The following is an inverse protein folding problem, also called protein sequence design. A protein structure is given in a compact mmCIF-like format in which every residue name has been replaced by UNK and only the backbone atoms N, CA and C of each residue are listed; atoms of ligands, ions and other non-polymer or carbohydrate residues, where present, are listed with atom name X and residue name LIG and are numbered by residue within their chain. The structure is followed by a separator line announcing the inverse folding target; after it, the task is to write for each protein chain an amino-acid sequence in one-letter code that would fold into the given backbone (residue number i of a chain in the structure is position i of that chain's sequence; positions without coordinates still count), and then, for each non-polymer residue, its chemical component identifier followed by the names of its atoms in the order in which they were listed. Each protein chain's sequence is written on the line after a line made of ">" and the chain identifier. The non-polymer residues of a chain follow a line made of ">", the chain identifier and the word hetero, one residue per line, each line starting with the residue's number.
data_IF_686139326520
#
_entry.id   IF_686139326520
#
_cell.length_a   1.000
_cell.length_b   1.000
_cell.length_c   1.000
_cell.angle_alpha   90.00
_cell.angle_beta   90.00
_cell.angle_gamma   90.00
#
_symmetry.space_group_name_H-M   'P 1'
#
loop_
_entity.id
_entity.type
_entity.pdbx_description
1 polymer ?
#
# COMPACT_ATOMS: atom_id res chain seq x y z
N UNK A 1 -2.35 10.92 8.00
CA UNK A 1 -2.37 9.95 9.70
C UNK A 1 -0.93 10.16 9.87
N UNK A 2 -0.64 10.10 11.05
CA UNK A 2 0.36 10.61 11.56
C UNK A 2 0.94 9.65 11.71
N UNK A 3 2.71 9.73 11.25
CA UNK A 3 3.58 8.18 10.98
C UNK A 3 3.71 7.90 12.33
N UNK A 4 3.55 6.92 12.59
CA UNK A 4 4.16 6.28 14.28
C UNK A 4 5.26 5.43 13.52
N UNK A 5 6.12 5.16 14.31
CA UNK A 5 7.28 4.71 14.24
C UNK A 5 8.14 4.05 15.54
N UNK A 6 8.58 2.79 15.93
CA UNK A 6 8.54 2.02 17.27
C UNK A 6 9.29 3.09 18.55
N UNK A 7 10.35 4.04 17.81
CA UNK A 7 10.40 5.24 18.67
C UNK A 7 9.49 6.08 18.98
N UNK A 8 8.64 6.53 18.28
CA UNK A 8 7.43 7.10 19.04
C UNK A 8 6.59 6.52 19.47
N UNK A 9 5.98 4.96 19.02
CA UNK A 9 5.50 4.12 20.36
C UNK A 9 5.89 4.04 21.58
N UNK A 10 7.37 3.80 21.56
CA UNK A 10 8.20 3.56 23.17
C UNK A 10 7.76 5.43 23.92
N UNK A 11 7.87 6.16 23.01
CA UNK A 11 7.73 7.49 24.29
C UNK A 11 6.95 7.71 24.35
N UNK A 12 5.15 7.82 23.05
CA UNK A 12 4.05 8.18 23.23
C UNK A 12 3.17 7.33 24.27
N UNK A 13 3.56 5.75 23.70
CA UNK A 13 2.23 5.17 24.47
C UNK A 13 2.52 4.39 25.46
N UNK A 14 4.00 4.87 25.85
CA UNK A 14 4.69 3.61 27.48
C UNK A 14 3.71 3.24 27.76
N UNK A 15 2.82 4.54 28.45
CA UNK A 15 1.79 3.69 29.64
C UNK A 15 0.43 3.23 29.20
N UNK A 16 0.62 2.53 27.84
CA UNK A 16 -0.43 1.21 27.26
C UNK A 16 0.82 0.16 27.18
N UNK A 17 1.60 -0.13 27.37
CA UNK A 17 2.65 -1.05 27.37
C UNK A 17 2.81 -1.42 28.53
N UNK A 18 2.87 -2.95 28.90
CA UNK A 18 4.05 -3.56 29.79
C UNK A 18 5.54 -3.71 30.17
N UNK A 19 6.63 -3.70 30.76
CA UNK A 19 7.64 -3.91 30.80
C UNK A 19 7.97 -5.00 29.79
N UNK A 20 7.33 -5.84 30.02
CA UNK A 20 7.80 -7.01 28.65
C UNK A 20 7.71 -6.46 27.21
N UNK A 21 6.95 -5.61 26.80
CA UNK A 21 6.55 -5.20 25.56
C UNK A 21 7.12 -3.68 25.50
N UNK A 22 7.57 -3.40 26.29
CA UNK A 22 9.03 -2.03 26.07
C UNK A 22 10.02 -2.50 26.08
N UNK A 23 10.65 -3.64 26.71
CA UNK A 23 11.82 -4.53 25.97
C UNK A 23 12.18 -5.25 24.71
N UNK A 24 10.72 -5.85 24.57
CA UNK A 24 10.62 -6.22 22.88
C UNK A 24 11.02 -5.22 21.76
N UNK A 25 10.31 -4.09 22.18
CA UNK A 25 10.34 -2.72 21.95
C UNK A 25 11.88 -2.24 21.27
N UNK A 26 12.57 -2.25 22.28
CA UNK A 26 13.71 -1.79 22.46
C UNK A 26 14.73 -2.71 21.29
N UNK A 27 15.00 -4.04 21.81
CA UNK A 27 15.38 -4.86 21.22
C UNK A 27 15.00 -4.63 19.78
N UNK A 28 13.72 -4.73 19.12
CA UNK A 28 13.56 -4.69 17.70
C UNK A 28 13.90 -3.69 17.36
N UNK A 29 13.85 -2.32 18.04
CA UNK A 29 14.49 -1.18 17.00
C UNK A 29 15.95 -1.37 16.96
N UNK A 30 16.56 -2.17 17.36
CA UNK A 30 17.89 -2.41 17.16
C UNK A 30 18.18 -3.07 16.37
N UNK A 31 17.49 -4.53 16.17
CA UNK A 31 18.02 -5.53 15.53
C UNK A 31 17.81 -4.82 13.85
N UNK A 32 18.14 -6.12 12.89
CA UNK A 32 18.18 -5.30 11.37
C UNK A 32 17.72 -6.88 10.44
N UNK A 33 16.72 -7.25 11.10
CA UNK A 33 15.98 -8.50 10.30
C UNK A 33 15.55 -7.92 9.07
N UNK A 34 15.04 -9.17 8.11
CA UNK A 34 13.92 -8.74 7.19
C UNK A 34 12.57 -8.29 7.55
N UNK A 35 12.71 -7.10 6.64
CA UNK A 35 11.19 -6.46 6.78
C UNK A 35 9.78 -7.58 7.47
N UNK A 36 10.14 -8.81 6.75
CA UNK A 36 8.45 -9.90 7.49
C UNK A 36 9.36 -9.87 9.14
N UNK A 37 10.47 -10.30 9.12
CA UNK A 37 10.80 -10.73 10.36
C UNK A 37 10.34 -9.48 11.02
N UNK A 38 10.95 -8.42 11.11
CA UNK A 38 10.60 -7.17 12.05
C UNK A 38 8.87 -6.89 12.03
N UNK A 39 8.21 -6.87 10.95
CA UNK A 39 6.73 -7.02 11.06
C UNK A 39 6.21 -8.32 12.51
N UNK A 40 6.74 -9.26 11.91
CA UNK A 40 5.91 -10.65 13.18
C UNK A 40 6.57 -10.12 14.30
N UNK A 41 7.83 -9.79 14.26
CA UNK A 41 8.78 -9.21 15.76
C UNK A 41 7.78 -7.76 16.83
N UNK A 42 7.33 -7.35 15.86
CA UNK A 42 6.77 -6.17 16.00
C UNK A 42 5.58 -6.57 16.63
N UNK A 43 4.46 -7.37 15.95
CA UNK A 43 3.30 -8.04 16.15
C UNK A 43 3.25 -9.09 17.11
N UNK A 44 4.19 -9.77 17.48
CA UNK A 44 4.03 -10.90 18.73
C UNK A 44 4.54 -9.83 19.95
N UNK A 45 5.10 -8.82 19.63
CA UNK A 45 5.41 -7.84 21.03
C UNK A 45 4.09 -6.90 21.48
N UNK A 46 3.82 -6.61 20.53
CA UNK A 46 2.54 -5.61 20.79
C UNK A 46 1.04 -5.92 20.80
N UNK A 47 0.54 -7.22 19.79
CA UNK A 47 -0.59 -8.03 19.68
C UNK A 47 0.24 -9.54 20.02
N UNK A 48 0.96 -9.52 20.88
CA UNK A 48 0.83 -10.89 21.38
C UNK A 48 -0.26 -11.84 21.65
N UNK A 49 -1.45 -11.16 22.41
CA UNK A 49 -2.56 -12.45 23.00
C UNK A 49 -3.38 -12.65 21.17
N UNK A 50 -3.03 -12.26 20.15
CA UNK A 50 -3.44 -13.36 18.87
C UNK A 50 -2.56 -14.58 19.01
N UNK A 51 -1.54 -14.52 19.51
CA UNK A 51 -1.38 -16.08 19.65
C UNK A 51 -1.02 -16.60 20.99
N UNK A 52 -1.15 -16.04 21.99
CA UNK A 52 -0.98 -16.38 23.30
C UNK A 52 -1.94 -18.09 23.19
N UNK A 53 -3.40 -18.06 22.89
CA UNK A 53 -4.26 -18.68 23.01
C UNK A 53 -3.55 -20.58 22.43
N UNK A 54 -2.71 -20.16 21.50
CA UNK A 54 -2.19 -21.68 20.67
C UNK A 54 -1.66 -21.98 21.66
N UNK A 55 -0.97 -22.33 22.86
CA UNK A 55 -0.45 -22.60 24.24
C UNK A 55 -1.70 -23.14 25.13
N UNK A 56 -2.84 -22.64 25.24
CA UNK A 56 -3.31 -23.42 26.14
C UNK A 56 -4.57 -24.63 25.30
N UNK A 57 -3.89 -25.89 25.80
CA UNK A 57 -4.49 -27.45 25.31
C UNK A 57 -5.71 -26.90 26.09
N UNK A 58 -6.74 -27.89 25.07
CA UNK A 58 -7.95 -27.45 25.12
C UNK A 58 -8.79 -27.71 26.40
N UNK A 59 -8.54 -26.83 27.37
CA UNK A 59 -9.35 -27.51 28.50
C UNK A 59 -11.20 -27.11 28.38
N UNK A 60 -11.94 -27.68 28.58
CA UNK A 60 -13.07 -28.01 28.38
C UNK A 60 -14.15 -27.09 29.41
N UNK A 61 -13.22 -26.18 29.84
CA UNK A 61 -13.58 -25.11 30.66
C UNK A 61 -13.40 -23.80 29.97
N UNK A 62 -14.79 -22.31 29.78
CA UNK A 62 -14.98 -21.64 28.89
C UNK A 62 -14.30 -20.26 29.55
N UNK A 63 -14.20 -19.45 28.17
CA UNK A 63 -13.53 -18.36 27.79
C UNK A 63 -12.48 -18.01 29.10
N UNK A 64 -10.92 -18.14 28.80
CA UNK A 64 -9.82 -18.21 29.97
C UNK A 64 -9.80 -16.73 29.82
N UNK A 65 -10.36 -15.73 29.48
CA UNK A 65 -9.92 -14.63 30.00
C UNK A 65 -10.87 -13.74 30.77
N UNK A 66 -10.07 -12.85 31.60
CA UNK A 66 -11.43 -12.05 32.56
C UNK A 66 -11.45 -10.93 31.37
N UNK A 67 -12.59 -10.01 32.11
CA UNK A 67 -13.13 -8.65 31.42
C UNK A 67 -11.99 -7.66 31.38
N UNK A 68 -11.01 -7.76 32.20
CA UNK A 68 -10.18 -6.62 32.85
C UNK A 68 -8.74 -7.06 32.29
N UNK A 69 -8.83 -8.16 31.13
CA UNK A 69 -7.54 -8.15 30.62
C UNK A 69 -8.16 -7.82 29.21
N UNK A 70 -9.79 -8.31 28.84
CA UNK A 70 -9.89 -8.15 27.35
C UNK A 70 -10.14 -6.50 27.68
N UNK A 71 -10.55 -5.69 28.15
CA UNK A 71 -11.04 -4.15 28.18
C UNK A 71 -8.84 -4.02 28.37
N UNK A 72 -8.15 -4.06 28.87
CA UNK A 72 -6.45 -3.14 29.03
C UNK A 72 -6.16 -3.74 27.17
N UNK A 73 -6.41 -4.69 26.69
CA UNK A 73 -6.00 -5.20 25.60
C UNK A 73 -7.06 -4.38 24.37
N UNK A 74 -8.27 -4.38 24.22
CA UNK A 74 -9.28 -3.21 23.65
C UNK A 74 -8.67 -1.73 23.61
N UNK A 75 -8.62 -1.22 24.93
CA UNK A 75 -7.56 0.01 25.09
C UNK A 75 -6.63 0.14 24.49
N UNK A 76 -5.33 -0.75 24.17
CA UNK A 76 -4.04 -0.95 23.68
C UNK A 76 -4.80 -0.81 22.18
N UNK A 77 -5.50 -1.64 21.58
CA UNK A 77 -5.87 -1.99 20.02
C UNK A 77 -6.36 -0.35 19.82
N UNK A 78 -7.49 0.28 20.41
CA UNK A 78 -7.90 1.51 19.92
C UNK A 78 -7.23 2.28 20.48
N UNK A 79 -5.98 2.44 21.23
CA UNK A 79 -5.22 3.51 21.17
C UNK A 79 -4.07 3.64 19.40
N UNK A 80 -4.00 2.33 19.43
CA UNK A 80 -2.94 2.45 18.08
C UNK A 80 -3.89 2.05 16.54
N UNK A 81 -5.85 2.35 16.59
CA UNK A 81 -6.06 2.78 15.50
C UNK A 81 -6.66 0.60 15.02
N UNK A 82 -6.29 0.26 16.06
CA UNK A 82 -6.16 -0.99 15.57
C UNK A 82 -7.58 -1.65 15.79
N UNK A 83 -8.02 -2.58 15.21
CA UNK A 83 -9.64 -3.23 15.81
C UNK A 83 -9.54 -4.48 17.10
N UNK A 84 -10.38 -4.30 17.61
CA UNK A 84 -10.86 -4.89 18.82
C UNK A 84 -10.27 -6.50 18.58
N UNK A 85 -10.58 -7.25 20.15
CA UNK A 85 -10.66 -9.28 19.79
C UNK A 85 -12.13 -9.35 19.83
N UNK A 86 -12.58 -10.31 19.61
CA UNK A 86 -13.59 -10.86 19.99
C UNK A 86 -13.80 -11.43 21.12
N UNK A 87 -14.96 -12.31 21.41
CA UNK A 87 -15.25 -12.45 22.65
C UNK A 87 -13.83 -14.04 23.04
N UNK A 88 -13.81 -14.60 21.74
CA UNK A 88 -12.97 -16.26 21.73
C UNK A 88 -11.47 -15.21 21.46
N UNK A 89 -10.88 -14.37 21.85
CA UNK A 89 -9.44 -13.58 22.13
C UNK A 89 -8.92 -14.00 20.22
N UNK A 90 -10.01 -13.40 19.48
CA UNK A 90 -9.63 -13.33 17.97
C UNK A 90 -9.50 -11.73 17.47
N UNK A 91 -8.50 -11.65 16.78
CA UNK A 91 -8.78 -10.49 15.91
C UNK A 91 -10.41 -10.39 14.97
N UNK A 92 -10.79 -9.04 14.91
CA UNK A 92 -11.93 -9.32 14.18
C UNK A 92 -11.45 -8.78 12.80
N UNK A 93 -10.25 -8.27 12.84
CA UNK A 93 -9.82 -7.67 11.00
C UNK A 93 -8.12 -8.25 11.03
N UNK A 94 -7.96 -7.72 9.90
CA UNK A 94 -6.31 -7.27 9.06
C UNK A 94 -5.45 -6.40 10.21
N UNK A 95 -6.05 -5.57 10.72
CA UNK A 95 -5.57 -4.25 11.10
C UNK A 95 -4.58 -4.57 12.17
N UNK A 96 -4.04 -5.30 12.92
CA UNK A 96 -2.59 -5.19 13.45
C UNK A 96 -1.59 -5.56 12.67
N UNK A 97 -1.85 -6.39 11.71
CA UNK A 97 -1.17 -6.75 10.33
C UNK A 97 -0.41 -5.38 9.67
N UNK A 98 -1.45 -4.38 9.36
CA UNK A 98 -1.26 -3.59 8.76
C UNK A 98 -0.57 -2.17 9.32
N UNK A 99 -0.98 -2.69 10.65
CA UNK A 99 -0.68 -1.41 11.76
C UNK A 99 0.99 -1.65 11.58
N UNK A 100 1.42 -2.74 11.88
CA UNK A 100 2.99 -3.16 12.54
C UNK A 100 3.59 -3.52 11.04
N UNK A 101 3.48 -3.29 9.89
CA UNK A 101 3.60 -3.19 8.46
C UNK A 101 4.08 -1.48 8.20
N UNK A 102 3.38 -0.62 8.60
CA UNK A 102 3.03 0.75 8.33
C UNK A 102 4.38 0.71 9.39
N UNK A 103 4.20 0.37 10.54
CA UNK A 103 5.65 1.24 11.61
C UNK A 103 6.68 0.53 11.35
N UNK A 104 6.89 -0.26 10.87
CA UNK A 104 8.48 -1.28 10.28
C UNK A 104 8.55 -0.15 9.22
N UNK A 105 7.87 0.40 8.36
CA UNK A 105 8.16 0.70 7.25
C UNK A 105 8.73 2.24 7.39
N UNK A 106 8.06 2.80 8.53
CA UNK A 106 8.31 4.04 8.89
C UNK A 106 9.84 4.37 9.45
N UNK A 107 9.79 3.40 10.16
CA UNK A 107 10.93 2.76 11.58
C UNK A 107 12.56 2.80 10.68
N UNK A 108 12.02 2.20 9.11
CA UNK A 108 13.27 2.25 8.25
C UNK A 108 14.25 1.42 8.96
N UNK A 109 14.05 0.39 9.79
CA UNK A 109 15.35 -0.67 10.72
C UNK A 109 15.28 -1.82 10.30
N UNK A 110 14.74 -2.41 8.88
CA UNK A 110 14.61 -3.43 8.26
C UNK A 110 16.00 -3.71 7.46
N UNK A 111 16.33 -4.79 6.94
CA UNK A 111 17.57 -5.18 6.30
C UNK A 111 17.41 -4.75 4.85
N UNK A 112 16.50 -4.98 4.41
CA UNK A 112 16.74 -4.56 2.78
C UNK A 112 16.32 -3.32 2.70
N UNK A 113 16.13 -2.12 3.66
CA UNK A 113 15.92 -1.32 3.00
C UNK A 113 17.52 -0.58 3.34
N UNK A 114 18.32 -1.02 4.51
CA UNK A 114 19.64 -0.75 4.75
C UNK A 114 20.49 -0.98 3.70
N UNK A 115 20.15 -2.27 3.13
CA UNK A 115 21.45 -2.94 2.27
C UNK A 115 20.68 -1.79 0.40
N UNK A 116 19.54 -1.37 0.34
CA UNK A 116 19.50 -0.77 -0.70
C UNK A 116 19.62 1.03 -0.42
N UNK A 117 19.86 1.33 0.61
CA UNK A 117 20.64 2.34 1.16
C UNK A 117 22.27 2.35 0.81
N UNK A 118 23.11 1.58 1.57
CA UNK A 118 24.78 0.90 1.35
C UNK A 118 24.67 0.91 0.18
N UNK A 119 23.63 0.47 -1.00
CA UNK A 119 24.05 -0.07 -2.55
C UNK A 119 23.75 1.24 -3.40
N UNK A 120 23.55 2.50 -2.74
CA UNK A 120 23.13 4.06 -3.22
C UNK A 120 22.12 3.58 -4.23
N UNK A 121 20.94 2.82 -4.12
CA UNK A 121 19.72 1.99 -4.92
C UNK A 121 18.37 2.86 -4.26
N UNK A 122 17.46 2.98 -4.94
CA UNK A 122 16.01 3.50 -4.21
C UNK A 122 15.25 2.19 -4.33
N UNK A 123 14.43 2.20 -3.46
CA UNK A 123 12.91 1.35 -3.57
C UNK A 123 11.85 1.26 -4.66
N UNK A 124 11.63 0.56 -5.38
CA UNK A 124 10.57 0.31 -6.29
C UNK A 124 9.39 0.78 -6.22
N UNK A 125 9.31 1.94 -7.15
CA UNK A 125 7.44 2.35 -6.62
C UNK A 125 6.90 1.91 -8.50
N UNK A 126 5.49 1.40 -8.59
CA UNK A 126 4.77 1.09 -9.56
C UNK A 126 4.00 2.04 -9.34
N UNK A 127 3.34 2.57 -10.91
CA UNK A 127 2.41 3.10 -10.69
C UNK A 127 1.34 2.86 -11.82
N UNK A 128 -0.01 3.10 -11.67
CA UNK A 128 -1.38 2.89 -12.24
C UNK A 128 -1.71 4.11 -13.64
N UNK A 129 -2.17 3.74 -14.93
CA UNK A 129 -2.25 4.68 -15.53
C UNK A 129 -3.58 5.21 -15.06
N UNK A 130 -4.71 4.01 -15.92
CA UNK A 130 -6.16 4.76 -15.64
C UNK A 130 -6.72 4.70 -14.56
N UNK A 131 -7.40 6.40 -13.96
CA UNK A 131 -7.84 7.05 -13.18
C UNK A 131 -6.33 7.21 -11.91
N UNK A 132 -5.00 6.96 -12.59
CA UNK A 132 -4.54 7.10 -11.34
C UNK A 132 -3.14 8.43 -12.09
N UNK A 133 -2.78 8.21 -12.96
CA UNK A 133 -1.92 8.99 -14.23
C UNK A 133 -2.64 9.57 -15.30
N UNK A 134 -3.77 9.29 -15.83
CA UNK A 134 -5.08 9.78 -16.79
C UNK A 134 -5.83 9.94 -15.92
N UNK A 135 -7.37 10.56 -16.58
CA UNK A 135 -8.37 10.91 -16.54
C UNK A 135 -9.12 9.91 -17.65
N UNK A 136 -9.58 8.85 -17.14
CA UNK A 136 -9.88 7.84 -18.39
C UNK A 136 -11.47 8.36 -18.70
N UNK A 137 -12.27 9.49 -17.64
CA UNK A 137 -13.52 9.81 -17.99
C UNK A 137 -13.31 11.54 -19.21
N UNK A 138 -11.82 11.50 -19.33
CA UNK A 138 -11.98 12.72 -20.37
C UNK A 138 -11.41 11.89 -21.90
N UNK A 139 -11.11 10.62 -21.80
CA UNK A 139 -11.44 9.95 -22.84
C UNK A 139 -12.69 9.57 -23.32
N UNK A 140 -13.67 9.32 -22.14
CA UNK A 140 -14.99 8.75 -22.87
C UNK A 140 -16.05 10.16 -23.48
N UNK A 141 -15.65 11.68 -22.61
CA UNK A 141 -16.31 12.33 -23.24
C UNK A 141 -15.49 13.01 -23.99
N UNK A 142 -15.28 12.36 -25.32
CA UNK A 142 -14.41 12.86 -26.34
C UNK A 142 -14.74 11.74 -27.42
N UNK A 143 -15.60 10.29 -27.00
CA UNK A 143 -15.40 9.68 -28.06
C UNK A 143 -16.64 9.82 -28.91
N UNK A 144 -17.44 9.14 -29.68
CA UNK A 144 -18.62 10.05 -30.39
C UNK A 144 -19.77 9.23 -29.38
N UNK A 145 -21.03 9.92 -29.42
CA UNK A 145 -21.97 9.03 -29.21
C UNK A 145 -22.81 7.23 -29.84
N UNK A 146 -21.83 7.33 -30.62
CA UNK A 146 -22.17 5.91 -31.59
C UNK A 146 -21.30 4.92 -30.88
N UNK A 147 -20.36 5.47 -30.52
CA UNK A 147 -18.85 4.39 -29.92
C UNK A 147 -19.37 4.69 -28.41
N UNK A 148 -20.20 5.88 -27.69
CA UNK A 148 -20.46 5.36 -26.30
C UNK A 148 -21.78 3.88 -26.22
N UNK A 149 -23.03 4.15 -27.44
CA UNK A 149 -23.80 2.90 -27.26
C UNK A 149 -23.02 1.86 -28.00
N UNK A 150 -22.33 1.94 -28.79
CA UNK A 150 -21.70 0.57 -29.37
C UNK A 150 -20.94 -0.29 -28.23
N UNK A 151 -20.44 0.48 -27.26
CA UNK A 151 -19.35 -0.38 -26.44
C UNK A 151 -19.59 0.00 -24.70
N UNK A 152 -21.23 0.78 -24.80
CA UNK A 152 -21.40 0.97 -23.66
C UNK A 152 -21.47 0.33 -21.96
N UNK A 153 -21.01 -0.85 -21.98
CA UNK A 153 -20.55 -1.65 -21.18
C UNK A 153 -18.65 -2.15 -20.94
N UNK A 154 -18.24 -1.73 -21.98
CA UNK A 154 -16.58 -2.65 -22.41
C UNK A 154 -16.47 -1.15 -23.01
N UNK A 155 -16.17 0.50 -22.73
CA UNK A 155 -15.45 1.37 -23.05
C UNK A 155 -14.15 1.09 -23.00
N UNK A 156 -13.43 0.54 -22.49
CA UNK A 156 -12.24 0.35 -22.45
C UNK A 156 -11.81 -0.21 -23.78
N UNK A 157 -12.56 -0.91 -24.28
CA UNK A 157 -12.32 -1.47 -25.72
C UNK A 157 -12.66 -0.67 -26.74
N UNK A 158 -12.85 0.80 -27.07
CA UNK A 158 -13.13 1.32 -27.71
C UNK A 158 -11.75 1.91 -28.33
N UNK A 159 -11.31 1.98 -29.36
CA UNK A 159 -10.17 1.63 -30.31
C UNK A 159 -10.06 3.03 -29.74
N UNK A 160 -8.41 3.34 -29.97
CA UNK A 160 -7.80 4.95 -29.64
C UNK A 160 -8.28 5.36 -28.41
N UNK A 161 -9.11 5.19 -27.99
CA UNK A 161 -9.96 5.77 -26.55
C UNK A 161 -8.70 6.26 -25.65
N UNK A 162 -7.49 5.54 -25.57
CA UNK A 162 -6.52 6.08 -24.28
C UNK A 162 -5.29 7.08 -24.84
N UNK A 163 -5.89 7.17 -26.43
CA UNK A 163 -4.89 8.02 -26.56
C UNK A 163 -5.55 10.09 -26.69
N UNK A 164 -6.96 9.98 -26.09
CA UNK A 164 -7.77 10.63 -25.71
C UNK A 164 -7.75 11.43 -24.46
N UNK A 165 -6.98 10.39 -23.56
CA UNK A 165 -7.65 11.02 -22.17
C UNK A 165 -6.39 12.32 -21.69
N UNK A 166 -6.52 12.99 -21.02
CA UNK A 166 -5.76 14.13 -20.29
C UNK A 166 -4.90 13.66 -19.00
N UNK A 167 -3.92 13.82 -18.58
CA UNK A 167 -3.05 13.79 -17.34
C UNK A 167 -4.40 14.30 -16.14
N UNK A 168 -4.24 12.98 -15.34
CA UNK A 168 -4.92 13.03 -13.85
C UNK A 168 -4.31 14.48 -13.23
N UNK A 169 -5.16 15.26 -12.82
CA UNK A 169 -4.84 16.18 -11.70
C UNK A 169 -3.53 16.33 -10.54
N UNK A 170 -2.20 16.90 -10.89
CA UNK A 170 -1.32 16.41 -10.11
C UNK A 170 -0.52 15.58 -10.31
N UNK A 171 -0.66 14.39 -11.57
CA UNK A 171 -0.19 13.33 -12.05
C UNK A 171 1.16 13.69 -12.22
N UNK A 172 1.50 14.60 -13.24
CA UNK A 172 2.94 14.66 -13.86
C UNK A 172 3.31 15.11 -13.25
N UNK A 173 3.34 16.26 -12.05
CA UNK A 173 4.22 16.71 -10.81
C UNK A 173 4.71 15.64 -10.09
N UNK A 174 3.97 14.96 -9.76
CA UNK A 174 3.84 13.27 -8.64
C UNK A 174 4.90 12.10 -9.20
N UNK A 175 4.05 11.84 -10.44
CA UNK A 175 5.64 11.19 -11.20
C UNK A 175 7.07 11.66 -11.18
N UNK A 176 6.76 12.66 -11.58
CA UNK A 176 8.77 13.18 -11.58
C UNK A 176 8.82 13.57 -10.44
N UNK A 177 8.27 13.51 -9.66
CA UNK A 177 8.72 14.09 -7.78
C UNK A 177 8.90 12.46 -7.56
N UNK A 178 7.79 11.38 -7.74
CA UNK A 178 8.54 9.80 -7.83
C UNK A 178 10.03 9.50 -8.49
N UNK A 179 9.94 9.42 -9.43
CA UNK A 179 11.54 9.56 -10.49
C UNK A 179 12.84 9.49 -9.54
N UNK A 180 12.40 11.10 -9.20
CA UNK A 180 13.53 11.90 -8.57
C UNK A 180 14.04 10.82 -7.35
N UNK A 181 13.12 10.49 -6.45
CA UNK A 181 13.18 10.08 -5.08
C UNK A 181 13.49 8.26 -5.44
N UNK A 182 12.64 7.55 -6.15
CA UNK A 182 12.36 6.29 -6.43
C UNK A 182 12.84 5.60 -7.74
N UNK A 183 13.08 4.53 -7.52
CA UNK A 183 13.40 3.67 -8.85
C UNK A 183 11.77 3.61 -9.60
N UNK A 184 10.81 4.28 -10.76
CA UNK A 184 9.65 4.25 -11.06
C UNK A 184 9.66 4.16 -12.25
N UNK A 185 8.15 3.21 -12.59
CA UNK A 185 7.57 2.36 -13.09
C UNK A 185 6.20 2.88 -13.49
N UNK A 186 6.03 2.51 -14.85
CA UNK A 186 4.44 2.68 -14.87
C UNK A 186 3.97 1.26 -15.40
N UNK A 187 2.90 0.80 -14.26
CA UNK A 187 2.48 -0.73 -14.12
C UNK A 187 0.92 -0.56 -14.79
N UNK A 188 0.85 -0.94 -16.00
CA UNK A 188 -0.66 -0.39 -16.50
C UNK A 188 -1.02 -1.99 -17.25
N UNK A 189 -2.38 -2.39 -17.05
CA UNK A 189 -3.30 -3.35 -18.10
C UNK A 189 -3.39 -2.59 -19.49
N UNK A 190 -3.22 -3.50 -20.77
CA UNK A 190 -3.84 -2.81 -21.72
C UNK A 190 -5.03 -3.73 -22.10
N UNK A 191 -6.22 -3.30 -22.13
CA UNK A 191 -7.13 -4.25 -22.56
C UNK A 191 -7.50 -5.62 -23.47
N UNK A 192 -7.80 -6.22 -23.41
CA UNK A 192 -7.58 -7.65 -24.04
C UNK A 192 -7.96 -7.28 -25.49
N UNK A 193 -9.49 -7.09 -25.55
CA UNK A 193 -10.20 -6.75 -26.95
C UNK A 193 -9.98 -5.52 -27.37
N UNK A 194 -8.43 -4.51 -27.15
CA UNK A 194 -8.53 -3.46 -27.30
C UNK A 194 -6.78 -3.26 -27.85
N UNK A 195 -6.62 -4.03 -29.59
CA UNK A 195 -4.99 -3.75 -29.96
C UNK A 195 -4.74 -2.42 -29.74
N UNK A 196 -5.71 -1.67 -30.03
CA UNK A 196 -4.74 0.16 -29.86
C UNK A 196 -4.51 0.47 -28.65
N UNK A 197 -5.54 0.03 -27.20
CA UNK A 197 -4.44 0.58 -26.00
C UNK A 197 -2.62 0.07 -25.52
N UNK A 198 -2.14 -0.60 -26.10
CA UNK A 198 -1.05 -0.39 -26.22
C UNK A 198 -0.44 0.33 -26.81
N UNK A 199 -0.24 0.82 -28.04
CA UNK A 199 0.21 2.15 -28.20
C UNK A 199 -0.15 2.95 -27.86
N UNK A 200 -1.50 2.86 -28.12
CA UNK A 200 -1.58 4.46 -26.88
C UNK A 200 -1.48 5.14 -25.83
N UNK A 201 -0.95 3.72 -24.98
CA UNK A 201 -0.34 4.64 -23.42
C UNK A 201 0.82 4.55 -23.54
N UNK A 202 1.66 4.00 -25.01
CA UNK A 202 3.42 4.26 -25.37
C UNK A 202 3.03 5.90 -25.64
N UNK A 203 2.09 6.09 -26.41
CA UNK A 203 2.12 7.15 -27.30
C UNK A 203 1.97 8.38 -26.16
N UNK A 204 0.74 8.26 -24.92
CA UNK A 204 0.99 9.35 -23.94
C UNK A 204 2.00 9.45 -23.23
N UNK A 205 2.40 8.14 -22.91
CA UNK A 205 3.61 8.19 -22.08
C UNK A 205 5.16 9.33 -22.53
N UNK A 206 4.96 8.78 -24.46
CA UNK A 206 5.91 9.44 -24.49
C UNK A 206 5.54 11.00 -24.84
N UNK A 207 4.39 11.49 -25.16
CA UNK A 207 3.94 12.78 -24.83
C UNK A 207 4.12 13.33 -23.45
N UNK A 208 3.55 12.84 -22.56
CA UNK A 208 3.19 13.50 -20.82
C UNK A 208 4.40 13.12 -20.67
N UNK A 209 5.52 12.45 -20.62
CA UNK A 209 6.82 12.07 -19.53
C UNK A 209 7.86 11.64 -20.11
N UNK A 210 7.97 12.39 -21.36
CA UNK A 210 8.88 11.75 -22.55
C UNK A 210 10.60 11.13 -22.06
N UNK A 211 11.13 12.24 -21.16
CA UNK A 211 12.36 11.84 -20.45
C UNK A 211 12.52 10.97 -19.45
N UNK A 212 11.41 11.21 -18.35
CA UNK A 212 11.39 10.32 -16.98
C UNK A 212 10.64 9.00 -16.74
N UNK A 213 10.34 8.95 -17.96
CA UNK A 213 9.65 7.40 -18.32
C UNK A 213 10.41 7.10 -19.12
N UNK A 214 11.11 7.12 -19.86
CA UNK A 214 12.00 6.78 -20.69
C UNK A 214 12.32 4.99 -20.72
N UNK A 215 11.50 4.16 -21.09
CA UNK A 215 11.93 2.80 -20.59
C UNK A 215 11.68 2.35 -19.52
N UNK A 216 10.75 2.96 -18.84
CA UNK A 216 9.54 3.12 -17.62
C UNK A 216 8.12 2.20 -17.65
N UNK A 217 7.48 2.25 -18.80
CA UNK A 217 6.50 1.80 -19.19
C UNK A 217 6.13 -0.24 -19.35
N UNK A 218 5.84 -0.38 -18.68
CA UNK A 218 5.35 -2.15 -18.32
C UNK A 218 3.96 -2.26 -18.73
N UNK A 219 3.60 -2.56 -19.59
CA UNK A 219 2.14 -3.75 -19.77
C UNK A 219 2.32 -4.47 -19.40
N UNK A 220 0.96 -5.44 -18.36
CA UNK A 220 0.64 -6.46 -17.66
C UNK A 220 -0.45 -6.53 -17.27
N UNK A 221 -0.92 -7.99 -17.48
CA UNK A 221 -2.40 -8.21 -16.66
C UNK A 221 -2.60 -8.61 -15.24
N UNK A 222 -0.74 -8.95 -15.55
CA UNK A 222 -0.60 -9.77 -14.03
C UNK A 222 0.32 -8.60 -12.87
N UNK A 223 -0.68 -8.01 -12.04
CA UNK A 223 0.70 -6.90 -11.48
C UNK A 223 1.00 -7.59 -10.07
N UNK A 224 0.69 -8.53 -9.61
CA UNK A 224 1.23 -9.27 -8.37
C UNK A 224 2.47 -9.76 -8.87
N UNK A 225 2.84 -10.03 -9.94
CA UNK A 225 4.20 -10.63 -10.47
C UNK A 225 5.25 -9.22 -10.53
N UNK A 226 4.75 -8.54 -10.40
CA UNK A 226 6.01 -7.31 -10.81
C UNK A 226 6.80 -7.39 -9.05
N UNK A 227 7.81 -7.61 -9.37
CA UNK A 227 8.94 -7.25 -7.61
C UNK A 227 9.20 -6.05 -7.33
N UNK A 228 8.07 -5.44 -6.33
CA UNK A 228 8.49 -4.00 -5.96
C UNK A 228 8.17 -3.27 -4.34
N UNK A 229 8.17 -2.42 -4.35
CA UNK A 229 7.84 -1.94 -2.61
C UNK A 229 6.42 -1.46 -2.50
N UNK A 230 6.29 -0.24 -3.29
CA UNK A 230 4.69 -0.10 -3.53
C UNK A 230 4.18 0.01 -5.40
N UNK A 231 2.72 -0.35 -4.76
CA UNK A 231 2.16 -0.10 -6.19
C UNK A 231 0.91 1.36 -6.31
N UNK A 232 1.20 1.89 -6.65
CA UNK A 232 -0.38 3.18 -6.69
C UNK A 232 -1.48 3.06 -7.90
N UNK A 233 -2.54 2.52 -7.23
CA UNK A 233 -3.20 1.70 -8.39
C UNK A 233 -4.97 1.86 -8.13
N UNK A 234 -5.58 2.46 -8.72
CA UNK A 234 -7.13 2.33 -8.44
C UNK A 234 -7.84 1.58 -8.05
N UNK A 235 -7.39 0.05 -8.13
CA UNK A 235 -8.20 -1.01 -8.32
C UNK A 235 -7.49 -1.85 -7.56
N UNK A 236 -8.23 -3.07 -7.18
CA UNK A 236 -7.32 -4.29 -6.73
C UNK A 236 -7.50 -5.97 -7.51
N UNK A 237 -7.95 -5.02 -8.76
CA UNK A 237 -7.70 -6.33 -10.14
C UNK A 237 -6.99 -6.17 -11.04
N UNK A 238 -6.62 -7.74 -11.49
CA UNK A 238 -5.55 -7.99 -12.30
C UNK A 238 -4.08 -8.05 -11.22
N UNK A 239 -4.67 -8.44 -10.27
CA UNK A 239 -3.72 -8.53 -9.02
C UNK A 239 -3.13 -7.14 -8.56
N UNK A 240 -3.19 -6.38 -9.10
CA UNK A 240 -3.21 -5.28 -7.59
C UNK A 240 -3.50 -5.21 -6.71
N UNK A 241 -4.55 -6.42 -6.16
CA UNK A 241 -4.67 -6.29 -4.73
C UNK A 241 -4.11 -7.45 -3.65
N UNK A 242 -3.54 -8.11 -4.84
CA UNK A 242 -2.50 -9.51 -4.66
C UNK A 242 -0.68 -9.01 -4.07
N UNK A 243 -0.40 -7.72 -4.88
CA UNK A 243 0.97 -7.13 -4.84
C UNK A 243 1.69 -7.14 -3.87
N UNK A 244 2.33 -8.00 -3.59
CA UNK A 244 3.92 -8.18 -2.40
C UNK A 244 3.84 -7.20 -1.90
N UNK A 245 4.38 -6.41 -2.36
CA UNK A 245 5.18 -4.63 -1.85
C UNK A 245 3.44 -4.13 -1.16
N UNK A 246 3.43 -2.79 -0.57
CA UNK A 246 2.56 -2.04 -0.43
C UNK A 246 0.93 -1.45 -1.21
N UNK A 247 0.40 -1.84 -1.56
CA UNK A 247 -0.58 -1.60 -2.60
C UNK A 247 -1.32 -0.09 -1.67
N UNK A 248 -1.09 1.33 -2.65
CA UNK A 248 -1.26 2.48 -2.33
C UNK A 248 -2.96 2.52 -2.97
N UNK A 249 -3.94 2.51 -2.48
CA UNK A 249 -5.13 2.32 -3.07
C UNK A 249 -5.30 3.69 -3.40
N UNK A 250 -5.54 4.32 -4.67
CA UNK A 250 -5.58 5.63 -5.32
C UNK A 250 -7.39 5.70 -5.30
N UNK A 251 -7.93 6.23 -4.36
CA UNK A 251 -9.34 6.32 -4.84
C UNK A 251 -9.91 7.68 -3.80
N UNK A 252 -11.10 8.45 -4.60
CA UNK A 252 -11.30 9.62 -3.69
C UNK A 252 -12.22 9.32 -2.42
N UNK A 253 -12.35 8.46 -1.78
CA UNK A 253 -13.26 7.78 -0.97
C UNK A 253 -12.17 7.34 0.27
N UNK A 254 -13.00 7.04 1.58
CA UNK A 254 -12.12 7.02 3.00
C UNK A 254 -10.79 6.19 3.31
N UNK A 255 -10.31 5.69 2.09
CA UNK A 255 -8.95 5.13 2.11
C UNK A 255 -7.56 6.02 2.15
N UNK A 256 -7.77 7.29 2.47
CA UNK A 256 -6.87 8.59 2.61
C UNK A 256 -5.81 8.78 1.36
N UNK A 257 -5.84 8.17 0.44
CA UNK A 257 -5.45 7.99 -0.77
C UNK A 257 -5.68 8.80 -2.29
N UNK A 258 -6.97 10.08 -1.68
CA UNK A 258 -7.77 10.94 -2.35
C UNK A 258 -7.01 11.44 -3.75
N UNK A 259 -5.76 11.93 -3.77
CA UNK A 259 -5.06 12.54 -4.79
C UNK A 259 -3.59 12.40 -5.01
N UNK A 260 -2.44 13.04 -5.74
CA UNK A 260 -1.60 13.07 -6.06
C UNK A 260 -0.73 13.60 -4.68
N UNK A 261 -1.24 14.56 -4.34
CA UNK A 261 -1.15 15.53 -2.95
C UNK A 261 -0.83 14.23 -2.08
N UNK A 262 -1.93 13.48 -1.47
CA UNK A 262 -1.88 12.63 -0.17
C UNK A 262 -0.88 11.91 -0.44
N UNK A 263 -0.63 10.88 -1.98
CA UNK A 263 0.53 9.77 -2.47
C UNK A 263 1.42 10.46 -1.96
N UNK A 264 2.18 11.52 -2.42
CA UNK A 264 2.84 12.67 -2.24
C UNK A 264 3.35 12.35 -1.41
N UNK A 265 2.58 13.23 -0.54
CA UNK A 265 3.04 13.14 0.98
C UNK A 265 3.38 12.43 2.19
N UNK A 266 2.74 10.84 1.67
CA UNK A 266 2.97 9.76 2.89
C UNK A 266 4.60 9.74 1.71
N UNK A 267 4.55 9.24 0.62
CA UNK A 267 5.94 8.64 -0.37
C UNK A 267 7.38 9.54 0.71
N UNK A 268 7.11 11.05 0.86
CA UNK A 268 7.94 11.98 1.51
C UNK A 268 8.13 11.51 2.63
N UNK A 269 7.82 10.98 3.12
CA UNK A 269 8.39 10.79 4.89
C UNK A 269 8.50 9.01 4.56
N UNK A 270 8.76 8.74 3.53
CA UNK A 270 9.80 7.41 3.46
C UNK A 270 11.04 7.06 2.76
N UNK A 271 10.81 8.43 1.38
CA UNK A 271 11.96 8.62 0.59
C UNK A 271 13.05 9.23 1.81
#
# INVERSE_FOLDING_TARGET
>A
MTTLTIGKILKTYKNHLTDYELKQLKKIQTEQTSFSEQVQALKSALFGEEWDFMMREISDDGNPMSDAYTDRVNKKRAAFGVGPINDDGFPTDDSSQLFCEEVVRHSKNYKELLELKRKKAKQIVFVDMDNVLVNFQSGIDRISEEEKEQYKNDLDNVPGIFSLMDPYEGAIEGYQWLAKNFDTYILSTAPWKNPSAWTDKLLWVQKHLPEVAEKRLILSHNKQLAHGDFLIDDRTANGAGDFKGKHIHFCAEDKGFKDWKAVVSYLKNLA
#
